data_IF_156082897633
#
_entry.id   IF_156082897633
#
_cell.length_a   1.000
_cell.length_b   1.000
_cell.length_c   1.000
_cell.angle_alpha   90.00
_cell.angle_beta   90.00
_cell.angle_gamma   90.00
#
_symmetry.space_group_name_H-M   'P 1'
#
loop_
_entity.id
_entity.type
_entity.pdbx_description
1 polymer ?
#
# COMPACT_ATOMS: atom_id res chain seq x y z
N UNK A 1 -3.89 -22.08 -0.31
CA UNK A 1 -3.75 -21.06 -1.19
C UNK A 1 -3.09 -19.66 -0.11
N UNK A 2 -4.40 -18.36 -0.84
CA UNK A 2 -3.97 -17.21 0.00
C UNK A 2 -2.57 -16.55 -0.42
N UNK A 3 -2.20 -15.99 0.52
CA UNK A 3 -1.15 -14.79 0.53
C UNK A 3 0.03 -15.61 0.09
N UNK A 4 0.75 -16.91 0.58
CA UNK A 4 1.64 -17.82 -0.17
C UNK A 4 1.38 -17.76 -1.48
N UNK A 5 0.45 -18.63 -2.18
CA UNK A 5 -0.44 -19.08 -3.03
C UNK A 5 -0.29 -18.14 -4.41
N UNK A 6 -0.45 -16.88 -3.94
CA UNK A 6 -0.42 -15.84 -4.73
C UNK A 6 1.19 -15.03 -4.84
N UNK A 7 1.95 -15.05 -3.73
CA UNK A 7 3.61 -14.60 -4.09
C UNK A 7 4.45 -16.09 -4.70
N UNK A 8 3.75 -17.06 -4.97
CA UNK A 8 4.57 -18.00 -5.22
C UNK A 8 4.05 -17.70 -7.22
N UNK A 9 2.79 -17.83 -7.27
CA UNK A 9 2.83 -17.37 -8.71
C UNK A 9 2.78 -16.18 -9.54
N UNK A 10 2.85 -15.29 -8.19
CA UNK A 10 3.41 -14.11 -8.89
C UNK A 10 5.50 -13.92 -9.07
N UNK A 11 5.86 -14.66 -8.45
CA UNK A 11 6.99 -15.13 -8.33
C UNK A 11 7.05 -15.48 -9.92
N UNK A 12 6.61 -16.54 -10.41
CA UNK A 12 6.86 -17.66 -11.25
C UNK A 12 6.40 -16.74 -12.64
N UNK A 13 5.61 -16.26 -12.28
CA UNK A 13 4.42 -15.26 -13.53
C UNK A 13 5.91 -14.19 -14.09
N UNK A 14 6.51 -12.95 -13.03
CA UNK A 14 7.36 -12.24 -13.11
C UNK A 14 8.99 -12.85 -13.43
N UNK A 15 9.26 -13.99 -12.99
CA UNK A 15 10.29 -14.45 -13.11
C UNK A 15 11.37 -13.80 -12.23
N UNK A 16 11.79 -13.37 -10.84
CA UNK A 16 12.00 -13.30 -9.69
C UNK A 16 11.11 -13.43 -8.51
N UNK A 17 12.46 -13.66 -7.42
CA UNK A 17 11.95 -14.05 -6.06
C UNK A 17 11.10 -13.01 -5.41
N UNK A 18 9.98 -12.66 -4.74
CA UNK A 18 9.04 -12.35 -4.09
C UNK A 18 9.42 -13.25 -2.55
N UNK A 19 9.98 -12.41 -1.90
CA UNK A 19 10.59 -12.61 -0.18
C UNK A 19 9.37 -12.91 0.83
N UNK A 20 8.76 -11.92 0.76
CA UNK A 20 7.83 -11.12 1.61
C UNK A 20 6.03 -10.54 0.69
N UNK A 21 5.17 -11.12 1.87
CA UNK A 21 3.45 -10.70 1.29
C UNK A 21 3.41 -10.55 2.78
N UNK A 22 2.10 -9.15 2.48
CA UNK A 22 1.23 -9.27 3.70
C UNK A 22 -0.19 -9.20 2.72
N UNK A 23 -1.08 -9.57 2.79
CA UNK A 23 -2.39 -9.35 3.13
C UNK A 23 -3.64 -9.39 4.21
N UNK A 24 -3.89 -8.56 3.99
CA UNK A 24 -5.08 -7.74 4.85
C UNK A 24 -6.77 -8.03 4.40
N UNK A 25 -7.94 -8.19 5.00
CA UNK A 25 -8.87 -8.15 4.88
C UNK A 25 -9.29 -6.77 4.90
N UNK A 26 -10.56 -6.13 4.37
CA UNK A 26 -10.68 -4.78 4.37
C UNK A 26 -10.80 -4.28 5.73
N UNK A 27 -11.78 -4.64 6.41
CA UNK A 27 -12.05 -3.86 7.72
C UNK A 27 -10.26 -4.37 8.75
N UNK A 28 -9.59 -5.61 8.81
CA UNK A 28 -8.28 -5.78 9.57
C UNK A 28 -7.25 -4.43 8.76
N UNK A 29 -7.39 -4.25 7.79
CA UNK A 29 -6.74 -2.82 6.81
C UNK A 29 -7.37 -1.44 7.69
N UNK A 30 -8.47 -1.45 7.60
CA UNK A 30 -8.75 -0.29 7.97
C UNK A 30 -8.65 0.08 9.39
N UNK A 31 -8.73 -0.68 10.51
CA UNK A 31 -8.10 -0.71 11.89
C UNK A 31 -7.22 -0.87 12.02
N UNK A 32 -5.99 -1.36 11.35
CA UNK A 32 -4.61 -0.83 11.07
C UNK A 32 -4.18 0.16 10.50
N UNK A 33 -4.53 0.90 10.02
CA UNK A 33 -4.25 2.32 9.39
C UNK A 33 -5.36 3.70 10.38
N UNK A 34 -6.42 3.08 11.26
CA UNK A 34 -6.85 4.06 11.98
C UNK A 34 -6.00 3.88 13.81
N UNK A 35 -5.25 2.78 13.61
CA UNK A 35 -4.06 2.71 14.93
C UNK A 35 -2.84 3.51 14.80
N UNK A 36 -2.19 3.68 13.46
CA UNK A 36 -1.60 4.80 12.94
C UNK A 36 -1.74 5.99 13.06
N UNK A 37 -2.87 6.07 13.16
CA UNK A 37 -3.84 7.62 13.14
C UNK A 37 -4.13 8.32 11.89
N UNK A 38 -4.68 9.15 12.15
CA UNK A 38 -4.94 9.70 10.79
C UNK A 38 -3.21 10.54 10.01
N UNK A 39 -3.46 9.99 8.88
CA UNK A 39 -2.39 10.35 7.82
C UNK A 39 -2.53 11.61 7.03
N UNK A 40 -1.45 12.58 7.10
CA UNK A 40 -1.96 13.57 6.11
C UNK A 40 -1.73 13.72 4.60
N UNK A 41 -3.16 13.95 4.20
CA UNK A 41 -3.34 13.73 2.40
C UNK A 41 -3.56 15.19 1.88
N UNK A 42 -2.94 15.28 0.59
CA UNK A 42 -2.85 16.62 -0.61
C UNK A 42 -3.53 16.38 -2.02
N UNK A 43 -5.18 16.83 -1.50
CA UNK A 43 -5.62 16.32 -2.81
C UNK A 43 -5.63 17.66 -3.51
N UNK A 44 -5.22 17.24 -5.10
CA UNK A 44 -5.11 18.99 -6.21
C UNK A 44 -6.28 18.93 -6.67
N UNK A 45 -7.57 18.88 -6.26
CA UNK A 45 -9.16 18.67 -6.37
C UNK A 45 -10.14 17.92 -5.24
N UNK A 46 -11.11 18.78 -6.10
CA UNK A 46 -12.26 18.25 -4.73
C UNK A 46 -12.99 17.16 -5.59
N UNK A 47 -12.64 15.99 -4.92
CA UNK A 47 -13.53 14.52 -5.09
C UNK A 47 -14.98 14.48 -4.33
N UNK A 48 -15.38 14.30 -5.12
CA UNK A 48 -16.95 13.75 -4.86
C UNK A 48 -17.48 12.54 -5.62
N UNK A 49 -17.58 11.35 -4.83
CA UNK A 49 -18.19 10.06 -5.56
C UNK A 49 -18.70 9.53 -4.61
N UNK A 50 -19.93 8.84 -4.95
CA UNK A 50 -20.55 7.67 -4.94
C UNK A 50 -20.26 6.52 -6.15
N UNK A 51 -19.57 5.76 -4.99
CA UNK A 51 -19.17 4.02 -5.64
C UNK A 51 -19.81 2.44 -4.50
N UNK A 52 -19.39 1.78 -5.57
CA UNK A 52 -19.84 0.51 -5.50
C UNK A 52 -21.20 0.54 -5.68
N UNK A 53 -22.10 -0.93 -5.26
CA UNK A 53 -23.41 -1.45 -5.58
C UNK A 53 -24.10 -2.37 -4.56
N UNK A 54 -25.13 -2.58 -4.85
CA UNK A 54 -26.17 -2.95 -3.35
C UNK A 54 -25.31 -2.97 -2.57
N UNK A 55 -25.12 -3.56 -1.33
CA UNK A 55 -24.42 -3.32 0.27
C UNK A 55 -23.07 -3.02 0.17
N UNK A 56 -22.40 -2.65 -0.99
CA UNK A 56 -21.11 -2.89 -1.19
C UNK A 56 -20.97 -0.95 -1.80
N UNK A 57 -21.34 -0.27 -1.00
CA UNK A 57 -21.58 0.99 -1.20
C UNK A 57 -20.36 1.83 -0.50
N UNK A 58 -19.78 2.90 -1.14
CA UNK A 58 -18.83 4.02 -0.29
C UNK A 58 -19.16 5.40 -1.07
N UNK A 59 -18.84 6.64 -0.39
CA UNK A 59 -18.94 7.51 -1.13
C UNK A 59 -17.45 8.35 0.17
N UNK A 60 -16.76 9.12 -1.00
CA UNK A 60 -16.06 10.04 -0.73
C UNK A 60 -16.43 11.43 -0.71
N UNK A 61 -15.76 12.12 -0.20
CA UNK A 61 -16.54 14.00 -0.02
C UNK A 61 -15.16 14.42 0.75
N UNK A 62 -14.18 14.47 -0.37
CA UNK A 62 -12.96 15.57 -0.18
C UNK A 62 -12.69 16.76 -0.85
N UNK A 63 -11.93 17.58 0.20
CA UNK A 63 -12.21 18.79 -0.58
C UNK A 63 -10.50 19.03 -0.88
N UNK A 64 -10.27 19.82 -2.56
CA UNK A 64 -8.85 20.12 -2.70
C UNK A 64 -8.21 21.06 -1.24
N UNK A 65 -6.79 19.76 -1.18
CA UNK A 65 -5.81 21.11 -0.20
C UNK A 65 -5.62 19.70 0.82
N UNK A 66 -5.35 20.28 1.70
CA UNK A 66 -4.97 18.89 3.06
C UNK A 66 -6.20 18.54 3.42
N UNK A 67 -5.97 17.46 3.92
CA UNK A 67 -6.96 16.71 4.45
C UNK A 67 -6.14 15.59 5.54
N UNK A 68 -7.03 14.98 6.49
CA UNK A 68 -6.21 14.06 6.81
C UNK A 68 -7.62 12.90 7.20
N UNK A 69 -6.65 11.90 6.68
CA UNK A 69 -7.29 10.66 6.17
C UNK A 69 -7.55 9.87 7.19
N UNK A 70 -8.70 8.76 7.72
CA UNK A 70 -8.42 7.91 8.20
C UNK A 70 -8.59 6.15 7.48
N UNK A 71 -8.63 5.12 8.43
CA UNK A 71 -8.62 4.11 7.64
C UNK A 71 -10.04 3.63 6.47
N UNK A 72 -10.91 4.43 6.64
CA UNK A 72 -12.00 4.33 5.72
C UNK A 72 -11.86 4.96 4.59
N UNK A 73 -11.31 6.23 4.76
CA UNK A 73 -10.96 7.67 4.05
C UNK A 73 -10.10 6.44 2.87
N UNK A 74 -9.06 6.19 3.49
CA UNK A 74 -7.96 5.93 2.60
C UNK A 74 -8.34 4.41 1.77
N UNK A 75 -9.58 3.44 2.38
CA UNK A 75 -9.58 2.21 1.01
C UNK A 75 -10.63 2.67 0.61
N UNK A 76 -11.39 3.52 0.69
CA UNK A 76 -12.48 4.41 -0.07
C UNK A 76 -11.39 5.13 -1.18
N UNK A 77 -10.57 5.97 -0.72
CA UNK A 77 -9.89 6.57 -1.96
C UNK A 77 -8.68 5.61 -2.70
N UNK A 78 -8.21 4.33 -2.28
CA UNK A 78 -7.71 3.28 -2.76
C UNK A 78 -8.79 2.66 -4.12
N UNK A 79 -9.62 2.32 -3.28
CA UNK A 79 -10.96 1.47 -4.53
C UNK A 79 -11.40 2.85 -5.46
N UNK A 80 -11.44 4.18 -5.03
CA UNK A 80 -11.94 5.13 -6.24
C UNK A 80 -10.74 5.07 -7.43
N UNK A 81 -9.31 5.31 -7.00
CA UNK A 81 -8.10 5.47 -8.11
C UNK A 81 -7.67 4.47 -8.42
N UNK A 82 -8.15 3.10 -7.82
CA UNK A 82 -7.58 1.61 -8.82
C UNK A 82 -9.07 0.66 -9.35
N UNK A 83 -10.15 1.32 -8.67
CA UNK A 83 -11.44 -0.03 -9.16
C UNK A 83 -11.88 1.13 -10.21
N UNK A 84 -12.45 2.08 -9.97
CA UNK A 84 -13.36 2.86 -10.83
C UNK A 84 -13.18 3.99 -11.51
N UNK A 85 -12.16 4.76 -11.57
CA UNK A 85 -11.15 5.63 -12.06
C UNK A 85 -9.73 4.86 -12.97
N UNK A 86 -9.64 4.07 -12.25
CA UNK A 86 -8.41 3.00 -13.08
C UNK A 86 -6.83 4.03 -12.97
N UNK A 87 -6.71 5.23 -12.22
CA UNK A 87 -6.00 5.93 -12.09
C UNK A 87 -4.80 5.59 -11.15
N UNK A 88 -3.99 4.96 -11.08
CA UNK A 88 -3.02 3.91 -10.77
C UNK A 88 -1.89 4.81 -10.44
N UNK A 89 -1.75 5.88 -11.03
CA UNK A 89 -0.54 7.26 -10.24
C UNK A 89 -1.03 7.54 -9.04
N UNK A 90 -2.79 7.98 -9.03
CA UNK A 90 -2.88 8.42 -7.60
C UNK A 90 -3.09 7.31 -6.54
N UNK A 91 -3.56 6.23 -7.21
CA UNK A 91 -3.50 4.87 -5.96
C UNK A 91 -2.07 5.33 -5.56
N UNK A 92 -0.81 5.02 -6.29
CA UNK A 92 0.65 5.17 -5.56
C UNK A 92 0.88 5.79 -5.21
N UNK A 93 0.46 7.13 -5.55
CA UNK A 93 0.66 8.49 -4.47
C UNK A 93 -0.16 8.36 -3.34
N UNK A 94 -1.18 7.82 -3.09
CA UNK A 94 -1.66 7.31 -1.65
C UNK A 94 -1.10 6.64 -1.11
N UNK A 95 -0.38 5.51 -1.34
CA UNK A 95 0.33 4.53 -1.13
C UNK A 95 1.67 5.67 -0.44
N UNK A 96 2.76 6.16 -1.24
CA UNK A 96 3.38 7.15 -0.86
C UNK A 96 3.38 7.64 -0.26
N UNK A 97 2.12 8.59 0.35
CA UNK A 97 1.61 9.56 1.41
C UNK A 97 1.86 8.11 2.94
N UNK A 98 0.74 7.55 2.71
CA UNK A 98 0.99 6.33 3.41
C UNK A 98 2.18 5.56 4.37
N UNK A 99 3.20 5.61 3.53
CA UNK A 99 4.43 5.03 3.98
C UNK A 99 5.06 5.93 4.70
N UNK A 100 5.03 7.42 3.85
CA UNK A 100 6.04 8.49 4.40
C UNK A 100 5.19 8.89 5.81
N UNK A 101 4.38 8.45 6.28
CA UNK A 101 3.35 8.74 7.63
C UNK A 101 4.02 7.68 8.44
N UNK A 102 3.83 6.39 7.79
CA UNK A 102 4.42 5.18 8.37
C UNK A 102 5.32 5.15 8.85
N UNK A 103 6.55 5.67 7.96
CA UNK A 103 8.42 6.07 8.79
C UNK A 103 8.47 7.39 8.91
N UNK A 104 8.12 7.77 10.23
CA UNK A 104 8.55 9.10 10.85
C UNK A 104 9.38 8.57 12.18
N UNK A 105 9.51 9.38 12.56
CA UNK A 105 10.88 9.21 13.83
C UNK A 105 9.43 9.06 15.03
N UNK A 106 8.49 9.55 15.80
CA UNK A 106 7.30 9.20 16.14
C UNK A 106 6.63 7.72 15.92
N UNK A 107 6.71 7.18 15.20
CA UNK A 107 6.32 5.86 14.94
C UNK A 107 7.19 5.04 14.50
N UNK A 108 8.54 5.28 14.72
CA UNK A 108 9.86 4.52 15.40
C UNK A 108 9.73 3.87 16.64
N UNK A 109 9.26 5.35 17.30
CA UNK A 109 9.30 5.10 18.95
C UNK A 109 8.59 3.80 19.28
N UNK A 110 7.65 3.79 18.25
CA UNK A 110 6.56 2.93 18.91
C UNK A 110 6.47 1.59 17.62
N UNK A 111 7.85 1.51 16.91
CA UNK A 111 7.42 0.60 15.77
C UNK A 111 7.63 -0.93 16.49
N UNK A 112 7.70 -1.68 17.11
CA UNK A 112 7.81 -2.93 17.82
C UNK A 112 6.12 -3.07 18.24
N UNK A 113 5.39 -1.81 18.86
CA UNK A 113 4.16 -2.28 18.79
C UNK A 113 3.35 -2.15 17.55
N UNK A 114 3.58 -1.19 16.54
CA UNK A 114 2.80 -1.50 15.42
C UNK A 114 3.13 -2.50 14.48
N UNK A 115 4.63 -3.44 14.54
CA UNK A 115 4.91 -4.40 14.19
C UNK A 115 4.18 -5.41 14.76
N UNK A 116 3.89 -5.75 15.66
CA UNK A 116 2.99 -6.72 16.48
C UNK A 116 1.08 -6.30 16.01
N UNK A 117 0.93 -5.37 15.81
CA UNK A 117 -0.32 -4.79 15.18
C UNK A 117 -0.32 -5.26 13.95
N UNK A 118 0.64 -4.92 13.07
CA UNK A 118 0.79 -5.30 11.55
C UNK A 118 0.36 -6.95 11.71
N UNK A 119 1.15 -8.18 11.99
CA UNK A 119 1.16 -9.27 12.36
C UNK A 119 -0.28 -9.68 12.68
N UNK A 120 -0.92 -9.21 13.59
CA UNK A 120 -2.02 -9.16 14.22
C UNK A 120 -2.83 -8.93 12.83
N UNK A 121 -2.93 -8.15 11.85
CA UNK A 121 -3.99 -7.29 11.19
C UNK A 121 -3.78 -7.91 9.76
N UNK A 122 -2.54 -8.59 9.31
CA UNK A 122 -1.85 -9.27 8.35
C UNK A 122 -1.97 -10.48 8.16
N UNK A 123 -2.10 -11.49 7.38
CA UNK A 123 -1.57 -12.32 6.61
C UNK A 123 -0.64 -12.29 6.17
N UNK A 124 0.48 -13.15 6.81
CA UNK A 124 1.86 -12.56 6.33
C UNK A 124 2.97 -13.56 6.69
N UNK A 125 4.32 -13.63 5.75
CA UNK A 125 5.42 -14.35 6.23
C UNK A 125 6.13 -13.45 6.93
N UNK A 126 6.62 -12.43 7.14
CA UNK A 126 7.26 -11.44 7.74
C UNK A 126 6.92 -11.94 9.44
N UNK A 127 7.54 -12.64 9.81
CA UNK A 127 7.99 -12.95 10.84
C UNK A 127 8.78 -11.47 12.19
N UNK A 128 8.86 -11.49 13.52
CA UNK A 128 9.41 -11.03 14.18
C UNK A 128 10.93 -11.05 13.81
N UNK A 129 11.43 -12.45 13.58
CA UNK A 129 12.62 -12.24 13.55
C UNK A 129 13.30 -11.62 12.22
N UNK A 130 12.64 -11.21 11.44
CA UNK A 130 12.73 -10.83 10.26
C UNK A 130 12.41 -9.16 10.63
N UNK A 131 11.57 -8.55 11.36
CA UNK A 131 11.27 -7.31 11.92
C UNK A 131 12.78 -6.93 12.65
N UNK A 132 13.11 -7.57 13.54
CA UNK A 132 14.38 -7.37 14.78
C UNK A 132 15.56 -7.45 13.63
N UNK A 133 15.96 -8.10 12.95
CA UNK A 133 17.23 -8.41 12.20
C UNK A 133 17.28 -7.17 11.25
N UNK A 134 16.09 -6.46 10.89
CA UNK A 134 15.51 -4.91 9.54
C UNK A 134 15.96 -3.85 10.32
N UNK A 135 15.77 -4.05 11.80
CA UNK A 135 15.36 -2.79 12.97
C UNK A 135 15.59 -1.57 12.83
N UNK A 136 17.11 -1.53 12.16
CA UNK A 136 18.20 -0.47 11.71
C UNK A 136 18.11 0.08 10.49
N UNK A 137 17.23 -0.97 9.95
CA UNK A 137 16.80 -0.31 8.57
C UNK A 137 15.72 0.72 8.67
N UNK A 138 14.98 -0.07 9.21
CA UNK A 138 14.00 0.93 10.09
C UNK A 138 13.83 2.09 10.47
N UNK A 139 14.53 1.96 11.46
CA UNK A 139 15.49 3.56 12.13
C UNK A 139 16.00 4.72 10.90
N UNK A 140 16.53 3.97 9.82
CA UNK A 140 16.86 4.89 8.77
C UNK A 140 16.19 5.56 8.15
N UNK A 141 14.67 4.59 7.43
CA UNK A 141 13.91 5.14 6.99
C UNK A 141 13.37 6.17 7.85
N UNK A 142 13.01 6.01 9.06
CA UNK A 142 12.20 6.95 9.89
C UNK A 142 13.25 8.33 10.31
N UNK A 143 14.46 8.35 10.54
CA UNK A 143 15.03 9.43 10.92
C UNK A 143 15.72 9.94 9.91
N UNK A 144 16.20 9.65 8.97
CA UNK A 144 17.06 10.07 7.96
C UNK A 144 16.44 10.99 6.64
N UNK A 145 15.25 10.80 6.85
CA UNK A 145 14.36 11.19 5.79
C UNK A 145 14.90 10.83 4.27
N UNK A 146 15.04 9.36 4.12
CA UNK A 146 15.14 8.89 3.04
C UNK A 146 14.13 8.72 2.11
N UNK A 147 14.32 9.64 1.25
CA UNK A 147 13.34 9.41 0.13
C UNK A 147 12.58 7.90 -0.20
N UNK A 148 11.01 7.83 -0.12
CA UNK A 148 10.77 6.86 -0.55
C UNK A 148 10.06 7.08 -1.66
N UNK A 149 10.70 6.40 -2.87
CA UNK A 149 9.77 6.73 -4.06
C UNK A 149 8.98 4.87 -4.32
N UNK A 150 7.59 5.73 -4.79
CA UNK A 150 7.05 4.20 -5.29
C UNK A 150 7.07 4.32 -7.34
N UNK A 151 7.53 3.57 -7.52
CA UNK A 151 7.25 3.48 -8.70
C UNK A 151 5.72 2.76 -9.64
N UNK A 152 5.63 3.68 -10.54
CA UNK A 152 4.03 3.32 -10.99
C UNK A 152 4.40 2.72 -12.11
N UNK A 153 4.32 1.40 -12.53
CA UNK A 153 3.53 0.83 -13.86
C UNK A 153 2.48 1.10 -14.42
N UNK A 154 2.53 1.79 -15.56
CA UNK A 154 1.15 1.57 -15.88
C UNK A 154 0.84 0.40 -16.65
N UNK A 155 -0.09 -0.71 -16.37
CA UNK A 155 0.06 -1.94 -16.89
C UNK A 155 -0.54 -1.60 -18.29
N UNK A 156 -0.33 -2.07 -18.99
CA UNK A 156 -0.89 -2.86 -20.19
C UNK A 156 -1.31 -4.18 -20.51
N UNK A 157 -2.59 -4.92 -21.04
CA UNK A 157 -3.30 -6.00 -21.02
C UNK A 157 -3.45 -6.35 -21.84
N UNK A 158 -3.19 -7.74 -22.45
CA UNK A 158 -3.52 -8.64 -23.33
C UNK A 158 -4.39 -9.45 -22.67
N UNK A 159 -5.87 -9.46 -22.89
CA UNK A 159 -6.63 -10.08 -21.83
C UNK A 159 -6.62 -9.98 -20.45
N UNK A 160 -6.17 -10.93 -19.92
CA UNK A 160 -5.92 -11.53 -18.38
C UNK A 160 -4.70 -10.96 -17.72
N UNK A 161 -3.62 -11.30 -18.88
CA UNK A 161 -2.20 -11.12 -18.72
C UNK A 161 -1.15 -9.62 -18.92
N UNK A 162 -0.28 -9.41 -18.55
CA UNK A 162 0.69 -8.36 -18.55
C UNK A 162 0.90 -8.17 -20.14
N UNK A 163 0.94 -7.37 -20.56
CA UNK A 163 1.91 -7.45 -22.06
C UNK A 163 3.28 -7.67 -21.86
N UNK A 164 4.14 -8.27 -23.09
CA UNK A 164 5.44 -8.24 -22.69
C UNK A 164 6.01 -6.83 -22.14
N UNK A 165 5.97 -5.63 -22.83
CA UNK A 165 6.30 -4.53 -22.45
C UNK A 165 6.70 -4.27 -21.09
N UNK A 166 5.19 -4.03 -20.54
CA UNK A 166 4.81 -4.08 -19.18
C UNK A 166 5.48 -5.33 -18.06
N UNK A 167 5.50 -6.21 -18.20
CA UNK A 167 6.46 -7.44 -17.82
C UNK A 167 7.86 -7.00 -17.81
N UNK A 168 8.65 -6.86 -18.88
CA UNK A 168 10.06 -5.87 -18.95
C UNK A 168 10.63 -4.75 -18.27
N UNK A 169 9.04 -3.97 -17.98
CA UNK A 169 9.08 -2.61 -17.11
C UNK A 169 9.05 -2.77 -15.81
N UNK A 170 8.52 -3.84 -15.72
CA UNK A 170 8.62 -4.80 -14.11
C UNK A 170 9.87 -5.32 -13.50
N UNK A 171 10.23 -6.03 -14.25
CA UNK A 171 11.62 -6.82 -14.40
C UNK A 171 12.36 -5.97 -13.95
N UNK A 172 12.39 -4.80 -14.63
CA UNK A 172 13.84 -3.69 -14.79
C UNK A 172 13.57 -2.76 -13.29
N UNK A 173 13.02 -2.71 -13.03
CA UNK A 173 13.22 -2.08 -11.79
C UNK A 173 13.50 -3.19 -10.38
N UNK A 174 13.60 -3.94 -10.72
CA UNK A 174 14.11 -5.57 -9.71
C UNK A 174 15.32 -6.13 -10.47
N UNK A 175 15.91 -5.53 -11.09
CA UNK A 175 17.33 -6.14 -12.31
C UNK A 175 18.45 -5.34 -11.41
N UNK A 176 18.61 -4.44 -10.93
CA UNK A 176 19.35 -3.32 -10.38
C UNK A 176 20.51 -3.77 -9.54
#
# INVERSE_FOLDING_TARGET
>A
DGGAGLQKALSEYFGFEIDYYACFKDNDFTNFVDNMGKFAYKSDKDIRHDGGSGDDTYTIRLRKGKSYLDGEDFSNLMRYYSVDTKNYSAANELVLYALTELFNEKNYEDCESLFRLFNKSASTNISVRNFEDNKNSVEVFCYKNTDITVYSCAPTYSGTALTQDSLKDVKGYFSK
#
